data_IF_874992755424
#
_entry.id   IF_874992755424
#
_cell.length_a   1.000
_cell.length_b   1.000
_cell.length_c   1.000
_cell.angle_alpha   90.00
_cell.angle_beta   90.00
_cell.angle_gamma   90.00
#
_symmetry.space_group_name_H-M   'P 1'
#
loop_
_entity.id
_entity.type
_entity.pdbx_description
1 polymer ?
#
# COMPACT_ATOMS: atom_id res chain seq x y z
N UNK A 1 -54.08 22.15 37.17
CA UNK A 1 -52.90 23.13 36.93
C UNK A 1 -50.82 22.36 36.81
N UNK A 2 -50.98 21.89 36.08
CA UNK A 2 -49.41 21.58 35.88
C UNK A 2 -48.79 21.70 34.79
N UNK A 3 -47.80 22.81 34.69
CA UNK A 3 -47.21 23.42 33.42
C UNK A 3 -46.04 22.43 32.65
N UNK A 4 -45.92 21.84 32.02
CA UNK A 4 -44.71 21.38 31.55
C UNK A 4 -43.96 22.09 30.25
N UNK A 5 -42.76 22.13 31.02
CA UNK A 5 -41.73 23.11 30.69
C UNK A 5 -41.27 22.49 29.17
N UNK A 6 -41.05 23.22 28.14
CA UNK A 6 -40.51 22.54 27.09
C UNK A 6 -39.22 22.90 26.71
N UNK A 7 -37.85 22.53 26.98
CA UNK A 7 -37.20 22.82 27.06
C UNK A 7 -36.71 23.13 25.40
N UNK A 8 -36.31 23.94 24.93
CA UNK A 8 -35.60 24.07 23.56
C UNK A 8 -34.06 23.40 23.58
N UNK A 9 -33.61 23.17 22.89
CA UNK A 9 -32.52 22.51 22.22
C UNK A 9 -32.03 23.66 21.21
N UNK A 10 -30.95 24.47 21.49
CA UNK A 10 -30.54 24.69 20.03
C UNK A 10 -29.45 24.17 19.27
N UNK A 11 -29.62 23.85 18.25
CA UNK A 11 -28.87 23.65 17.42
C UNK A 11 -27.80 23.96 16.79
N UNK A 12 -26.39 23.86 17.13
CA UNK A 12 -24.69 24.52 17.07
C UNK A 12 -24.72 24.85 15.81
N UNK A 13 -24.72 25.62 14.70
CA UNK A 13 -23.87 25.34 13.22
C UNK A 13 -22.72 24.37 13.44
N UNK A 14 -23.14 23.58 12.19
CA UNK A 14 -22.12 22.64 11.88
C UNK A 14 -21.06 23.41 11.47
N UNK A 15 -19.43 23.87 11.54
CA UNK A 15 -18.50 24.25 10.76
C UNK A 15 -18.20 23.61 9.52
N UNK A 16 -18.45 24.55 8.26
CA UNK A 16 -17.61 23.60 6.95
C UNK A 16 -16.40 23.11 7.66
N UNK A 17 -15.81 22.06 7.38
CA UNK A 17 -14.73 21.82 7.71
C UNK A 17 -13.89 22.20 6.59
N UNK A 18 -13.15 22.57 6.37
CA UNK A 18 -12.06 23.37 5.27
C UNK A 18 -11.04 22.05 5.01
N UNK A 19 -11.61 20.83 4.44
CA UNK A 19 -10.06 20.22 4.33
C UNK A 19 -9.34 20.72 3.69
N UNK A 20 -8.18 21.49 4.19
CA UNK A 20 -6.90 21.65 3.59
C UNK A 20 -6.11 20.10 2.79
N UNK A 21 -6.20 20.33 1.42
CA UNK A 21 -5.79 19.04 0.21
C UNK A 21 -4.68 19.05 0.97
N UNK A 22 -4.41 17.51 1.45
CA UNK A 22 -2.93 16.95 1.48
C UNK A 22 -2.43 16.73 0.56
N UNK A 23 -1.37 16.85 -0.27
CA UNK A 23 -1.37 16.05 -1.65
C UNK A 23 -1.50 14.54 -1.68
N UNK A 24 -2.69 14.58 -2.68
CA UNK A 24 -3.10 13.27 -2.76
C UNK A 24 -2.21 12.31 -2.60
N UNK A 25 -1.97 11.56 -1.70
CA UNK A 25 -1.03 10.50 -1.51
C UNK A 25 -1.24 9.24 -2.58
N UNK A 26 -1.09 9.37 -3.73
CA UNK A 26 -0.86 8.32 -4.81
C UNK A 26 0.40 7.09 -3.98
N UNK A 27 -0.09 5.98 -3.82
CA UNK A 27 0.40 4.48 -3.19
C UNK A 27 1.06 3.77 -4.04
N UNK A 28 2.43 4.19 -4.30
CA UNK A 28 2.89 2.82 -5.24
C UNK A 28 2.68 1.41 -4.28
N UNK A 29 1.69 0.86 -4.07
CA UNK A 29 1.47 -0.70 -3.99
C UNK A 29 2.75 -1.36 -4.58
N UNK A 30 3.79 -1.90 -3.97
CA UNK A 30 4.75 -3.55 -3.76
C UNK A 30 5.68 -2.62 -5.23
N UNK A 31 7.08 -3.63 -4.60
CA UNK A 31 8.36 -3.40 -5.30
C UNK A 31 9.19 -2.32 -5.32
N UNK A 32 11.12 -2.90 -5.14
CA UNK A 32 11.53 -2.16 -5.19
C UNK A 32 11.22 -0.85 -6.80
N UNK A 33 12.57 0.02 -6.87
CA UNK A 33 12.33 0.49 -8.09
C UNK A 33 12.44 -0.56 -9.22
N UNK A 34 11.31 0.03 -10.16
CA UNK A 34 11.29 -0.88 -11.38
C UNK A 34 13.03 -0.74 -12.53
N UNK A 35 13.36 0.50 -11.85
CA UNK A 35 14.36 0.75 -12.92
C UNK A 35 15.72 0.23 -12.32
N UNK A 36 15.85 -1.01 -11.20
CA UNK A 36 16.92 -1.96 -11.19
C UNK A 36 17.28 -2.45 -12.08
N UNK A 37 18.56 -2.77 -12.56
CA UNK A 37 19.03 -3.45 -13.75
C UNK A 37 18.36 -4.58 -13.63
N UNK A 38 18.03 -5.36 -14.30
CA UNK A 38 17.75 -7.01 -14.69
C UNK A 38 19.18 -7.55 -14.10
N UNK A 39 19.05 -8.64 -13.09
CA UNK A 39 19.96 -9.36 -13.07
C UNK A 39 20.07 -11.19 -13.42
N UNK A 40 19.53 -11.17 -14.46
CA UNK A 40 19.44 -12.03 -15.34
C UNK A 40 19.25 -13.10 -15.32
N UNK A 41 18.23 -13.39 -14.85
CA UNK A 41 18.03 -15.18 -14.48
C UNK A 41 15.98 -15.20 -14.37
N UNK A 42 15.68 -16.43 -14.36
CA UNK A 42 14.43 -16.89 -14.84
C UNK A 42 13.50 -18.02 -14.05
N UNK A 43 12.84 -17.39 -13.13
CA UNK A 43 12.22 -18.74 -12.49
C UNK A 43 10.65 -18.70 -13.16
N UNK A 44 11.07 -19.90 -13.52
CA UNK A 44 9.43 -20.61 -14.43
C UNK A 44 8.36 -20.62 -14.14
N UNK A 45 7.36 -20.57 -14.83
CA UNK A 45 5.73 -21.35 -14.31
C UNK A 45 5.66 -22.42 -14.91
N UNK A 46 5.38 -23.54 -14.79
CA UNK A 46 5.95 -24.95 -15.36
C UNK A 46 4.88 -25.83 -14.54
N UNK A 47 4.01 -26.57 -15.73
CA UNK A 47 3.37 -26.45 -16.52
C UNK A 47 2.42 -26.00 -16.53
N UNK A 48 1.34 -24.68 -16.82
CA UNK A 48 0.26 -23.88 -16.61
C UNK A 48 0.36 -22.10 -16.09
N UNK A 49 -0.48 -21.51 -15.99
CA UNK A 49 -1.14 -20.60 -15.06
C UNK A 49 -0.56 -20.70 -14.17
N UNK A 50 -0.08 -19.56 -13.46
CA UNK A 50 0.53 -19.63 -11.78
C UNK A 50 0.29 -18.30 -11.54
N UNK A 51 0.07 -18.22 -10.19
CA UNK A 51 -0.18 -17.22 -9.41
C UNK A 51 1.53 -16.91 -8.52
N UNK A 52 1.62 -15.55 -8.83
CA UNK A 52 3.26 -14.82 -8.25
C UNK A 52 2.45 -13.82 -7.07
N UNK A 53 3.22 -14.13 -6.17
CA UNK A 53 3.14 -13.46 -4.75
C UNK A 53 4.86 -12.99 -4.14
N UNK A 54 5.00 -11.59 -3.67
CA UNK A 54 5.77 -11.32 -2.75
C UNK A 54 5.60 -12.23 -1.64
N UNK A 55 5.80 -12.77 -0.83
CA UNK A 55 5.59 -13.26 0.08
C UNK A 55 5.96 -12.50 1.55
N UNK A 56 7.58 -11.54 1.20
CA UNK A 56 8.16 -10.96 2.55
C UNK A 56 8.94 -10.06 0.88
N UNK A 57 9.12 -8.39 1.69
CA UNK A 57 9.30 -7.63 0.76
C UNK A 57 11.18 -7.38 2.13
N UNK A 58 12.09 -7.19 1.05
CA UNK A 58 13.50 -7.00 2.24
C UNK A 58 13.24 -5.60 3.49
N UNK A 59 13.03 -5.47 4.25
CA UNK A 59 12.75 -4.55 5.52
C UNK A 59 13.60 -3.21 4.88
N UNK A 60 14.57 -3.50 4.05
CA UNK A 60 15.19 -2.09 3.62
C UNK A 60 14.53 -1.20 2.96
N UNK A 61 13.78 -1.42 1.90
CA UNK A 61 13.12 -0.98 1.03
C UNK A 61 11.24 0.09 1.41
N UNK A 62 11.20 -0.47 2.57
CA UNK A 62 10.17 0.53 3.35
C UNK A 62 8.91 0.31 2.76
N UNK A 63 8.82 -0.86 0.99
CA UNK A 63 7.37 -1.26 0.33
C UNK A 63 6.84 -2.41 1.24
N UNK A 64 5.38 -1.86 1.57
CA UNK A 64 3.91 -2.55 1.64
C UNK A 64 3.65 -3.35 0.95
N UNK A 65 3.34 -4.78 1.90
CA UNK A 65 2.78 -5.92 1.03
C UNK A 65 1.46 -5.67 1.05
N UNK A 66 0.58 -4.69 1.27
CA UNK A 66 -0.87 -4.54 1.93
C UNK A 66 -0.65 -3.24 1.60
N UNK A 67 -2.27 -2.92 1.00
CA UNK A 67 -2.73 -1.71 0.79
C UNK A 67 -2.89 -0.67 2.40
N UNK A 68 -2.50 0.23 2.42
CA UNK A 68 -2.74 0.79 3.51
C UNK A 68 -3.85 1.50 3.59
N UNK A 69 -5.14 1.76 2.64
CA UNK A 69 -6.19 2.32 2.93
C UNK A 69 -7.04 1.65 1.58
N UNK A 70 -7.98 1.78 1.38
CA UNK A 70 -9.29 1.61 0.77
C UNK A 70 -8.58 2.65 -0.53
N UNK A 71 -8.79 1.87 -1.79
CA UNK A 71 -9.11 2.98 -3.35
C UNK A 71 -9.22 2.32 -4.53
N UNK A 72 -8.91 2.19 -5.65
CA UNK A 72 -9.16 2.07 -6.97
C UNK A 72 -7.29 2.03 -7.48
N UNK A 73 -7.18 0.99 -7.87
CA UNK A 73 -5.86 0.64 -8.68
C UNK A 73 -5.90 1.48 -10.08
N UNK A 74 -5.29 2.63 -10.26
CA UNK A 74 -5.25 3.28 -11.43
C UNK A 74 -4.62 2.84 -12.23
N UNK A 75 -3.29 2.46 -12.09
CA UNK A 75 -2.78 1.54 -13.15
C UNK A 75 -1.47 0.74 -12.43
N UNK A 76 -0.98 -0.79 -13.29
CA UNK A 76 0.14 -1.06 -12.65
C UNK A 76 1.40 -1.40 -13.34
N UNK A 77 3.13 -1.55 -12.99
CA UNK A 77 3.70 -1.28 -13.64
C UNK A 77 3.96 -3.23 -13.33
N UNK A 78 4.87 -3.69 -14.80
CA UNK A 78 5.49 -5.14 -14.47
C UNK A 78 6.67 -5.02 -15.14
N UNK A 79 7.98 -5.80 -14.75
CA UNK A 79 9.37 -6.32 -15.59
C UNK A 79 9.21 -7.27 -16.00
N UNK A 80 9.33 -7.47 -16.62
CA UNK A 80 9.32 -8.74 -17.55
C UNK A 80 10.68 -9.27 -18.39
N UNK A 81 11.50 -10.31 -18.42
CA UNK A 81 12.73 -10.52 -19.09
C UNK A 81 12.50 -10.68 -20.31
N UNK A 82 11.16 -11.10 -21.37
CA UNK A 82 10.89 -11.25 -22.67
C UNK A 82 9.61 -11.36 -22.90
N UNK A 83 9.36 -11.09 -23.96
CA UNK A 83 7.58 -10.94 -24.45
C UNK A 83 6.75 -12.12 -23.56
N UNK A 84 5.46 -11.74 -22.74
CA UNK A 84 4.53 -12.06 -22.89
C UNK A 84 3.08 -11.80 -22.66
N UNK A 85 2.70 -12.66 -22.78
CA UNK A 85 1.12 -12.99 -23.08
C UNK A 85 0.29 -12.94 -21.38
N UNK A 86 -0.67 -12.62 -21.19
CA UNK A 86 -1.64 -13.64 -20.47
C UNK A 86 -1.53 -13.13 -18.88
N UNK A 87 -0.81 -11.98 -18.80
CA UNK A 87 -0.62 -11.45 -17.65
C UNK A 87 -1.75 -10.81 -17.23
N UNK A 88 -1.97 -10.82 -15.48
CA UNK A 88 -3.22 -10.20 -14.65
C UNK A 88 -3.00 -9.87 -13.62
N UNK A 89 -3.25 -8.33 -13.43
CA UNK A 89 -2.84 -7.98 -11.86
C UNK A 89 -4.30 -8.98 -11.30
N UNK A 90 -3.79 -9.30 -10.15
CA UNK A 90 -4.67 -10.04 -9.02
C UNK A 90 -5.00 -9.45 -8.16
N UNK A 91 -5.56 -8.77 -6.79
CA UNK A 91 -6.54 -8.51 -5.55
C UNK A 91 -6.64 -9.52 -4.31
N UNK A 92 -5.49 -9.86 -3.64
CA UNK A 92 -6.29 -10.91 -2.88
C UNK A 92 -5.97 -10.32 -1.41
N UNK A 93 -7.27 -11.24 -0.47
CA UNK A 93 -6.92 -11.52 0.80
C UNK A 93 -6.13 -12.31 1.42
N UNK A 94 -5.34 -11.84 2.30
CA UNK A 94 -4.54 -12.87 2.65
C UNK A 94 -5.26 -13.56 3.93
N UNK A 95 -5.39 -14.98 3.67
CA UNK A 95 -5.79 -16.07 4.86
C UNK A 95 -5.38 -16.72 5.74
N UNK A 96 -5.75 -17.26 6.83
CA UNK A 96 -4.77 -18.55 7.69
C UNK A 96 -3.94 -19.44 6.93
N UNK A 97 -2.68 -19.72 7.12
CA UNK A 97 -1.97 -20.54 6.94
C UNK A 97 -1.20 -20.82 5.04
N UNK A 98 -0.76 -18.89 4.93
CA UNK A 98 -0.40 -18.91 3.63
C UNK A 98 -1.67 -18.80 2.57
N UNK A 99 -3.11 -19.17 3.17
CA UNK A 99 -4.12 -19.25 1.89
C UNK A 99 -4.26 -17.16 1.52
N UNK A 100 -4.58 -17.49 0.19
CA UNK A 100 -4.77 -16.10 -0.43
C UNK A 100 -6.59 -16.02 -1.09
N UNK A 101 -7.24 -15.48 -0.88
CA UNK A 101 -8.76 -15.39 -1.47
C UNK A 101 -8.64 -13.85 -2.19
N UNK A 102 -9.07 -14.51 -3.95
CA UNK A 102 -8.64 -13.72 -4.62
C UNK A 102 -10.34 -12.83 -4.96
N UNK A 103 -10.05 -11.35 -4.61
CA UNK A 103 -11.12 -10.99 -4.77
C UNK A 103 -11.82 -9.88 -5.79
N UNK A 104 -10.77 -9.40 -6.31
CA UNK A 104 -11.11 -8.74 -7.95
C UNK A 104 -9.33 -9.13 -8.57
N UNK A 105 -9.56 -8.55 -10.54
CA UNK A 105 -8.73 -8.99 -11.21
C UNK A 105 -8.72 -8.08 -11.99
N UNK A 106 -7.53 -7.38 -13.01
CA UNK A 106 -7.81 -6.35 -14.19
C UNK A 106 -8.09 -7.33 -15.47
N UNK A 107 -8.05 -6.45 -16.59
CA UNK A 107 -8.04 -7.40 -17.75
C UNK A 107 -6.60 -8.34 -18.41
N UNK A 108 -6.75 -9.07 -19.17
CA UNK A 108 -5.96 -9.75 -19.76
C UNK A 108 -4.98 -8.52 -20.07
N UNK A 109 -3.43 -8.27 -20.18
CA UNK A 109 -2.19 -7.90 -20.40
C UNK A 109 -1.22 -8.61 -21.57
N UNK A 110 -0.41 -7.92 -22.37
CA UNK A 110 0.79 -8.92 -22.89
C UNK A 110 1.98 -7.61 -22.50
N UNK A 111 3.21 -7.93 -22.68
CA UNK A 111 4.31 -7.12 -22.72
C UNK A 111 4.87 -7.65 -23.99
N UNK A 112 4.81 -6.80 -24.90
CA UNK A 112 5.70 -6.69 -26.20
C UNK A 112 6.95 -7.74 -26.14
N UNK A 113 8.02 -7.79 -25.00
CA UNK A 113 9.73 -7.63 -25.15
C UNK A 113 10.15 -7.60 -23.61
N UNK A 114 10.96 -7.58 -23.63
CA UNK A 114 12.01 -7.46 -21.83
C UNK A 114 11.44 -5.98 -22.15
N UNK A 115 11.40 -5.45 -20.65
CA UNK A 115 11.24 -4.22 -19.77
C UNK A 115 10.45 -4.14 -19.01
N UNK A 116 10.39 -2.99 -18.20
CA UNK A 116 9.30 -2.21 -17.67
C UNK A 116 7.76 -1.84 -18.68
N UNK A 117 6.42 -2.45 -18.38
CA UNK A 117 5.27 -2.10 -18.74
C UNK A 117 4.51 -1.74 -17.72
N UNK A 118 3.53 -0.98 -18.28
CA UNK A 118 2.67 -0.14 -17.63
C UNK A 118 1.24 -0.36 -18.28
N UNK A 119 0.10 -1.16 -17.49
CA UNK A 119 -1.15 -0.75 -18.11
C UNK A 119 -2.10 -0.35 -17.17
N UNK A 120 -3.03 0.36 -17.63
CA UNK A 120 -4.01 1.48 -17.07
C UNK A 120 -5.33 -0.20 -16.50
N UNK A 121 -5.76 0.58 -15.24
CA UNK A 121 -6.68 -0.53 -14.87
C UNK A 121 -7.50 0.21 -13.70
N UNK A 122 -8.39 -0.53 -13.46
CA UNK A 122 -9.82 0.10 -12.74
C UNK A 122 -9.99 -1.36 -11.77
N UNK A 123 -9.34 -1.49 -10.69
CA UNK A 123 -9.30 -2.51 -9.98
C UNK A 123 -9.48 -1.97 -8.57
N UNK A 124 -10.93 -2.75 -7.87
CA UNK A 124 -10.89 -1.99 -6.22
C UNK A 124 -10.24 -2.83 -5.32
N UNK A 125 -9.73 -2.14 -4.70
CA UNK A 125 -8.73 -2.26 -3.65
C UNK A 125 -8.85 -2.11 -1.76
N UNK A 126 -8.93 -2.75 -0.53
CA UNK A 126 -9.30 -2.73 0.63
C UNK A 126 -7.90 -2.46 0.93
N UNK A 127 -8.30 -2.20 2.39
CA UNK A 127 -7.10 -1.74 3.31
C UNK A 127 -6.68 -3.20 3.79
N UNK A 128 -5.23 -3.57 3.92
CA UNK A 128 -4.88 -4.93 4.48
C UNK A 128 -4.98 -6.00 2.69
N UNK A 129 -5.45 -5.43 1.91
CA UNK A 129 -4.92 -6.21 0.63
C UNK A 129 -3.92 -6.51 -0.26
N UNK A 130 -3.69 -7.50 -0.73
CA UNK A 130 -2.39 -7.86 -1.52
C UNK A 130 -2.42 -7.80 -3.37
N UNK A 131 -1.25 -7.49 -3.99
CA UNK A 131 -1.30 -6.99 -5.42
C UNK A 131 -0.70 -8.47 -5.59
N UNK A 132 -0.87 -9.87 -6.73
CA UNK A 132 -0.28 -10.53 -7.04
C UNK A 132 -0.45 -10.20 -8.96
N UNK A 133 0.52 -11.29 -8.84
CA UNK A 133 1.01 -11.17 -11.24
C UNK A 133 -0.17 -12.71 -11.12
N UNK A 134 -1.06 -12.52 -11.90
CA UNK A 134 -1.39 -13.72 -12.47
C UNK A 134 -0.38 -13.91 -14.20
N UNK A 135 -0.23 -14.87 -14.52
CA UNK A 135 0.35 -15.12 -15.78
C UNK A 135 -0.37 -16.54 -16.52
N UNK A 136 -0.67 -16.09 -17.19
CA UNK A 136 -2.21 -17.19 -17.87
C UNK A 136 -1.57 -17.64 -19.26
N UNK A 137 -0.52 -17.28 -19.51
CA UNK A 137 0.07 -17.81 -20.97
C UNK A 137 0.79 -19.16 -20.62
N UNK A 138 1.25 -19.71 -19.68
CA UNK A 138 1.90 -20.45 -18.87
C UNK A 138 3.34 -20.63 -19.99
N UNK A 139 4.45 -21.67 -19.77
CA UNK A 139 5.92 -21.96 -19.71
C UNK A 139 6.64 -20.73 -19.78
N UNK A 140 7.85 -20.37 -19.72
CA UNK A 140 8.83 -19.61 -19.79
C UNK A 140 9.13 -19.17 -18.11
N UNK A 141 9.64 -17.87 -17.99
CA UNK A 141 10.24 -17.13 -17.22
C UNK A 141 9.55 -15.87 -16.62
N UNK A 142 8.37 -15.92 -15.90
CA UNK A 142 8.24 -14.72 -15.40
C UNK A 142 8.72 -13.95 -14.31
N UNK A 143 9.34 -14.75 -13.42
CA UNK A 143 10.87 -14.49 -12.50
C UNK A 143 11.98 -13.78 -13.02
N UNK A 144 11.76 -12.42 -12.58
CA UNK A 144 13.07 -11.86 -12.19
C UNK A 144 13.88 -12.13 -10.87
N UNK A 145 15.50 -12.25 -11.08
CA UNK A 145 15.86 -12.98 -9.53
C UNK A 145 15.70 -11.17 -9.17
N UNK A 146 15.83 -11.15 -8.13
CA UNK A 146 16.52 -9.94 -7.37
C UNK A 146 17.76 -10.25 -6.85
N UNK A 147 18.65 -10.10 -7.60
CA UNK A 147 19.87 -10.42 -7.43
C UNK A 147 20.56 -9.98 -6.42
N UNK A 148 20.98 -11.80 -5.76
CA UNK A 148 21.18 -11.64 -4.07
C UNK A 148 21.33 -10.07 -3.30
N UNK A 149 20.09 -9.79 -3.19
CA UNK A 149 19.59 -8.83 -2.09
C UNK A 149 19.99 -8.97 -0.72
N UNK A 150 20.63 -8.33 -0.53
CA UNK A 150 21.31 -7.99 1.22
C UNK A 150 20.10 -7.81 2.45
N UNK A 151 19.82 -8.87 2.86
CA UNK A 151 18.64 -9.47 3.75
C UNK A 151 17.29 -10.05 3.47
N UNK A 152 17.59 -11.11 2.54
CA UNK A 152 16.57 -11.91 2.31
C UNK A 152 15.02 -11.61 1.72
N UNK A 153 14.78 -11.32 0.39
CA UNK A 153 13.32 -11.30 0.06
C UNK A 153 12.72 -12.77 -0.59
N UNK A 154 11.77 -12.91 -0.39
CA UNK A 154 11.26 -14.05 -0.77
C UNK A 154 10.43 -13.73 -1.52
N UNK A 155 9.97 -14.52 -2.84
CA UNK A 155 8.93 -14.90 -3.72
C UNK A 155 8.36 -15.90 -3.07
N UNK A 156 7.04 -16.16 -2.88
CA UNK A 156 6.83 -17.12 -3.18
C UNK A 156 5.86 -17.36 -4.62
N UNK A 157 6.19 -18.31 -4.91
CA UNK A 157 5.03 -18.58 -6.68
C UNK A 157 4.20 -19.83 -5.99
N UNK A 158 3.20 -19.56 -6.82
CA UNK A 158 1.77 -20.38 -6.37
C UNK A 158 1.96 -21.03 -7.76
N UNK A 159 2.06 -22.49 -7.96
CA UNK A 159 1.88 -23.31 -9.15
C UNK A 159 0.26 -23.76 -8.78
N UNK A 160 -0.31 -23.06 -9.70
CA UNK A 160 -1.81 -23.94 -9.82
C UNK A 160 -2.36 -24.02 -11.65
N UNK A 161 -2.73 -25.27 -11.60
CA UNK A 161 -2.74 -25.51 -12.91
C UNK A 161 -4.36 -25.43 -13.24
N UNK A 162 -5.05 -24.71 -12.42
CA UNK A 162 -6.41 -23.75 -12.81
C UNK A 162 -6.06 -21.99 -12.00
N UNK A 163 -6.11 -20.79 -12.48
CA UNK A 163 -6.30 -20.27 -11.62
C UNK A 163 -7.63 -19.71 -11.46
N UNK A 164 -7.81 -19.52 -9.92
CA UNK A 164 -8.91 -19.67 -9.53
C UNK A 164 -9.89 -18.21 -10.00
N UNK A 165 -11.19 -18.73 -9.66
CA UNK A 165 -12.29 -17.87 -10.29
C UNK A 165 -12.00 -16.67 -9.20
N UNK A 166 -12.27 -15.23 -9.56
CA UNK A 166 -13.09 -14.18 -8.60
C UNK A 166 -14.20 -14.80 -7.43
N UNK A 167 -13.52 -14.13 -6.53
CA UNK A 167 -14.16 -14.98 -4.81
C UNK A 167 -14.18 -16.37 -4.43
N UNK A 168 -13.02 -16.82 -4.71
CA UNK A 168 -12.61 -17.90 -4.51
C UNK A 168 -11.29 -18.32 -3.42
N UNK A 169 -10.95 -18.81 -2.93
CA UNK A 169 -10.09 -19.04 -2.00
C UNK A 169 -8.92 -19.97 -2.39
N UNK A 170 -7.90 -19.64 -2.68
CA UNK A 170 -6.32 -20.78 -3.09
C UNK A 170 -5.84 -21.34 -1.83
N UNK A 171 -5.59 -21.99 -1.49
CA UNK A 171 -4.76 -22.36 -0.56
C UNK A 171 -3.07 -22.19 -1.61
N UNK A 172 -2.57 -21.15 -0.99
CA UNK A 172 -1.53 -20.98 -1.53
C UNK A 172 -0.73 -22.29 -0.62
N UNK A 173 -0.62 -23.54 -1.06
CA UNK A 173 0.13 -24.66 -0.35
C UNK A 173 1.78 -24.77 0.21
N UNK A 174 2.28 -24.34 1.25
CA UNK A 174 3.65 -23.95 1.14
C UNK A 174 4.40 -24.90 0.84
N UNK A 175 4.19 -25.99 -0.43
CA UNK A 175 4.57 -27.17 -0.54
C UNK A 175 5.52 -26.83 -2.00
N UNK A 176 4.77 -26.36 -2.46
CA UNK A 176 5.45 -25.69 -4.20
C UNK A 176 6.08 -24.38 -4.22
N UNK A 177 6.92 -24.02 -3.08
CA UNK A 177 7.69 -23.46 -3.64
C UNK A 177 9.07 -23.63 -3.77
N UNK A 178 9.25 -22.91 -5.00
CA UNK A 178 10.51 -22.54 -5.33
C UNK A 178 11.32 -20.96 -4.47
N UNK A 179 11.06 -21.45 -3.13
CA UNK A 179 11.59 -20.13 -2.01
C UNK A 179 13.12 -19.81 -2.73
N UNK A 180 13.17 -18.90 -3.68
CA UNK A 180 14.72 -18.65 -4.50
C UNK A 180 14.51 -17.24 -3.62
N UNK A 181 15.16 -17.23 -2.27
CA UNK A 181 15.51 -15.98 -1.39
C UNK A 181 16.46 -14.91 -1.41
N UNK A 182 16.64 -14.87 -3.12
CA UNK A 182 16.82 -13.83 -3.89
C UNK A 182 16.31 -13.68 -5.09
N UNK A 183 14.91 -13.70 -5.38
CA UNK A 183 13.65 -13.88 -6.15
C UNK A 183 13.40 -12.65 -5.50
N UNK A 184 12.96 -11.66 -6.40
CA UNK A 184 11.79 -10.17 -6.26
C UNK A 184 10.77 -10.13 -7.61
N UNK A 185 9.49 -10.17 -6.98
CA UNK A 185 8.53 -9.56 -7.87
C UNK A 185 8.59 -8.36 -8.50
N UNK A 186 9.04 -7.63 -9.68
CA UNK A 186 8.76 -6.53 -10.20
C UNK A 186 7.67 -6.25 -10.40
N UNK A 187 6.59 -5.62 -9.45
CA UNK A 187 5.65 -5.74 -9.36
C UNK A 187 5.39 -3.89 -8.72
N UNK A 188 4.58 -3.35 -9.15
CA UNK A 188 4.35 -2.15 -8.91
C UNK A 188 2.63 -1.38 -9.32
N UNK A 189 1.62 -1.33 -8.38
CA UNK A 189 0.75 -0.50 -8.49
C UNK A 189 0.84 0.58 -8.04
N UNK A 190 -0.27 1.46 -8.79
CA UNK A 190 -0.81 3.20 -8.18
C UNK A 190 -2.17 2.74 -7.93
N UNK A 191 -2.47 3.38 -6.55
CA UNK A 191 -3.63 3.31 -5.93
C UNK A 191 -3.91 4.52 -5.70
N UNK A 192 -5.36 5.04 -6.20
CA UNK A 192 -6.04 6.45 -5.79
C UNK A 192 -7.11 5.80 -4.30
N UNK A 193 -7.33 7.13 -3.94
CA UNK A 193 -8.42 6.83 -2.65
C UNK A 193 -10.09 7.00 -4.11
N UNK A 194 -10.43 6.38 -3.01
CA UNK A 194 -11.55 6.09 -3.89
C UNK A 194 -13.25 6.59 -2.35
N UNK A 195 -12.94 7.96 -2.29
CA UNK A 195 -13.80 8.07 -1.15
C UNK A 195 -15.54 8.21 -1.19
N UNK A 196 -15.99 8.06 -2.03
CA UNK A 196 -17.62 7.73 -2.20
C UNK A 196 -18.00 6.41 -2.86
N UNK A 197 -16.85 5.60 -2.96
CA UNK A 197 -16.90 4.39 -3.34
C UNK A 197 -17.64 3.65 -4.54
N UNK A 198 -17.55 4.65 -5.78
CA UNK A 198 -18.38 4.12 -6.56
C UNK A 198 -17.24 3.43 -7.77
N UNK A 199 -15.81 3.36 -7.39
CA UNK A 199 -15.19 2.30 -8.14
C UNK A 199 -14.15 2.59 -8.78
N UNK A 200 -14.47 4.41 -8.97
CA UNK A 200 -13.20 5.34 -9.35
C UNK A 200 -12.09 5.78 -8.92
N UNK A 201 -11.13 5.89 -8.61
CA UNK A 201 -10.20 7.11 -8.34
C UNK A 201 -10.46 8.53 -8.82
N UNK A 202 -10.94 9.03 -7.36
CA UNK A 202 -11.04 10.38 -7.03
C UNK A 202 -10.25 11.98 -7.53
N UNK A 203 -9.11 11.16 -8.35
CA UNK A 203 -8.44 11.93 -9.24
C UNK A 203 -7.99 11.88 -10.39
N UNK A 204 -8.17 10.77 -10.83
CA UNK A 204 -7.35 10.47 -12.28
C UNK A 204 -8.72 10.05 -12.97
N UNK A 205 -9.20 9.55 -12.11
CA UNK A 205 -10.78 8.58 -13.16
C UNK A 205 -12.39 9.28 -12.67
N UNK A 206 -12.56 10.18 -11.68
CA UNK A 206 -13.40 10.62 -11.27
C UNK A 206 -13.65 12.26 -12.07
N UNK A 207 -14.61 12.52 -12.56
CA UNK A 207 -14.49 13.59 -13.61
C UNK A 207 -15.60 14.72 -12.19
N UNK A 208 -16.08 14.02 -11.50
CA UNK A 208 -16.40 14.59 -10.14
C UNK A 208 -16.44 14.51 -8.98
N UNK A 209 -15.09 14.26 -8.63
CA UNK A 209 -14.87 13.48 -6.60
C UNK A 209 -15.44 13.88 -5.78
N UNK A 210 -16.87 14.49 -5.96
CA UNK A 210 -17.78 14.86 -4.92
C UNK A 210 -18.96 14.19 -5.15
N UNK A 211 -18.91 13.55 -6.16
CA UNK A 211 -20.43 13.09 -7.35
C UNK A 211 -20.32 11.67 -7.25
N UNK A 212 -20.34 10.46 -7.00
CA UNK A 212 -20.54 8.71 -6.70
C UNK A 212 -21.13 8.79 -8.57
N UNK A 213 -22.36 9.44 -8.54
CA UNK A 213 -23.27 9.02 -9.84
C UNK A 213 -23.01 9.95 -10.71
N UNK A 214 -22.23 10.61 -11.10
CA UNK A 214 -21.81 11.74 -12.15
C UNK A 214 -20.24 11.29 -12.59
N UNK A 215 -20.23 9.89 -13.27
CA UNK A 215 -19.29 10.05 -14.31
C UNK A 215 -19.00 9.96 -15.86
N UNK A 216 -20.28 11.45 -16.21
CA UNK A 216 -20.61 12.11 -17.55
C UNK A 216 -19.53 12.83 -17.38
N UNK A 217 -18.08 12.42 -17.59
CA UNK A 217 -17.06 13.83 -17.87
C UNK A 217 -17.36 14.71 -19.50
N UNK A 218 -17.16 15.80 -19.31
CA UNK A 218 -17.17 16.37 -20.49
C UNK A 218 -16.32 15.75 -21.62
N UNK A 219 -16.57 15.44 -22.11
CA UNK A 219 -15.48 15.23 -23.59
C UNK A 219 -14.66 16.87 -23.50
N UNK A 220 -13.34 16.36 -23.45
CA UNK A 220 -12.65 17.67 -23.62
C UNK A 220 -12.42 17.54 -25.55
N UNK A 221 -13.40 17.93 -26.25
CA UNK A 221 -12.84 18.32 -27.38
C UNK A 221 -11.86 18.49 -27.37
N UNK A 222 -10.54 17.76 -28.17
CA UNK A 222 -9.09 18.53 -28.29
C UNK A 222 -9.39 19.77 -29.18
N UNK A 223 -9.19 21.00 -28.64
CA UNK A 223 -9.40 22.19 -29.99
C UNK A 223 -8.64 21.94 -31.48
N UNK A 224 -9.74 21.86 -32.29
CA UNK A 224 -9.51 22.16 -33.55
C UNK A 224 -8.62 22.21 -33.98
N UNK A 225 -7.39 21.61 -34.14
CA UNK A 225 -5.84 22.16 -34.67
C UNK A 225 -5.12 22.91 -33.41
N UNK A 226 -3.97 22.41 -33.28
CA UNK A 226 -2.83 23.10 -32.82
C UNK A 226 -3.08 24.60 -33.08
N UNK A 227 -3.73 25.44 -32.99
CA UNK A 227 -2.88 27.08 -33.77
C UNK A 227 -1.24 26.92 -33.30
N UNK A 228 -0.42 26.95 -34.23
CA UNK A 228 0.89 27.15 -34.22
C UNK A 228 1.19 28.33 -33.34
N UNK A 229 1.05 28.20 -32.17
CA UNK A 229 1.62 29.18 -31.18
C UNK A 229 3.12 29.56 -31.25
N UNK A 230 2.80 31.06 -31.75
CA UNK A 230 4.42 31.69 -32.32
C UNK A 230 5.28 31.24 -31.30
N UNK A 231 6.61 30.93 -30.95
CA UNK A 231 7.47 30.93 -29.95
C UNK A 231 7.74 31.99 -28.98
N UNK A 232 7.34 31.32 -27.70
CA UNK A 232 7.44 32.29 -26.58
C UNK A 232 8.33 33.62 -26.81
N UNK A 233 7.84 34.45 -26.83
CA UNK A 233 8.98 35.65 -26.60
C UNK A 233 9.43 35.62 -25.12
N UNK A 234 10.75 35.68 -24.54
CA UNK A 234 11.15 35.27 -23.34
C UNK A 234 11.22 36.57 -22.86
N UNK A 235 9.89 36.64 -21.59
CA UNK A 235 10.28 37.96 -21.30
C UNK A 235 10.79 37.47 -19.58
N UNK A 236 11.83 38.97 -19.07
CA UNK A 236 13.39 38.58 -18.67
C UNK A 236 13.24 39.32 -17.45
N UNK A 237 11.28 39.09 -17.01
CA UNK A 237 10.62 39.58 -15.38
C UNK A 237 9.40 38.74 -14.80
N UNK A 238 9.78 37.74 -14.81
CA UNK A 238 9.33 36.67 -13.72
C UNK A 238 10.29 36.73 -12.52
N UNK A 239 9.88 37.30 -11.61
CA UNK A 239 10.31 37.12 -10.17
C UNK A 239 9.87 35.76 -9.73
N UNK A 240 11.07 34.92 -9.10
CA UNK A 240 11.16 33.81 -8.11
C UNK A 240 10.29 33.50 -7.36
N UNK A 241 8.99 32.41 -8.22
CA UNK A 241 7.99 32.17 -7.18
C UNK A 241 8.58 31.19 -6.03
N UNK A 242 8.32 31.79 -4.84
CA UNK A 242 9.02 30.83 -3.98
C UNK A 242 8.64 29.30 -3.93
N UNK A 243 8.99 28.24 -4.08
CA UNK A 243 8.67 27.26 -4.27
C UNK A 243 8.20 26.56 -2.79
N UNK A 244 7.26 26.70 -2.81
CA UNK A 244 6.82 25.57 -1.24
C UNK A 244 7.15 24.65 -0.66
N UNK A 245 7.90 24.96 0.13
CA UNK A 245 8.64 23.93 1.22
C UNK A 245 7.92 22.22 1.20
N UNK A 246 8.25 21.40 0.34
CA UNK A 246 7.66 20.08 0.53
C UNK A 246 6.91 19.73 1.69
N UNK A 247 5.98 19.76 2.17
CA UNK A 247 5.65 18.97 3.88
C UNK A 247 6.29 17.60 4.15
N UNK A 248 6.57 17.65 5.44
CA UNK A 248 8.03 16.33 5.75
C UNK A 248 6.78 14.91 5.62
N UNK A 249 7.08 14.23 4.74
CA UNK A 249 6.12 13.08 5.07
C UNK A 249 6.12 12.31 6.20
N UNK A 250 4.24 11.90 6.92
CA UNK A 250 4.30 11.67 8.35
C UNK A 250 4.66 10.11 8.16
N UNK A 251 5.62 9.75 9.54
CA UNK A 251 6.04 8.66 9.98
C UNK A 251 5.47 7.46 9.78
N UNK A 252 5.45 5.99 8.49
CA UNK A 252 4.75 5.09 8.58
C UNK A 252 4.85 4.22 9.45
N UNK A 253 3.82 3.72 10.50
CA UNK A 253 4.71 2.25 11.35
C UNK A 253 4.83 1.05 10.33
N UNK A 254 5.68 0.80 10.35
CA UNK A 254 6.31 -0.70 9.79
C UNK A 254 5.90 -1.59 10.53
N UNK A 255 6.39 -2.91 10.56
CA UNK A 255 6.05 -3.86 11.71
C UNK A 255 6.20 -3.92 13.33
N UNK A 256 4.66 -3.84 14.01
CA UNK A 256 4.71 -4.51 15.61
C UNK A 256 4.38 -5.38 15.93
N UNK A 257 5.81 -6.11 17.17
CA UNK A 257 5.76 -7.58 17.55
C UNK A 257 5.97 -7.86 18.56
N UNK A 258 4.84 -8.61 19.17
CA UNK A 258 4.86 -9.51 20.49
C UNK A 258 6.12 -10.26 20.70
N UNK A 259 6.97 -10.01 21.59
CA UNK A 259 8.09 -10.84 22.68
C UNK A 259 7.16 -11.32 24.13
N UNK A 260 6.59 -12.51 23.68
CA UNK A 260 5.78 -13.22 24.70
C UNK A 260 6.80 -13.54 26.00
N UNK A 261 8.23 -13.74 25.54
CA UNK A 261 9.26 -13.71 26.93
C UNK A 261 9.35 -12.64 27.60
N UNK A 262 9.37 -11.58 26.83
CA UNK A 262 9.92 -10.26 27.65
C UNK A 262 8.12 -9.40 28.28
N UNK A 263 7.42 -9.84 27.64
CA UNK A 263 6.15 -8.87 27.57
C UNK A 263 5.95 -7.83 27.25
N UNK A 264 6.69 -7.61 26.41
CA UNK A 264 7.16 -6.64 25.28
C UNK A 264 6.37 -6.15 23.92
N UNK A 265 5.64 -5.29 24.05
CA UNK A 265 5.19 -5.00 22.96
C UNK A 265 6.35 -3.87 21.84
N UNK A 266 7.05 -4.61 20.62
CA UNK A 266 7.84 -3.52 20.35
C UNK A 266 7.31 -3.55 19.07
N UNK A 267 7.66 -2.04 18.63
CA UNK A 267 7.30 -1.15 17.27
C UNK A 267 8.31 -0.74 16.67
N UNK A 268 8.52 -0.71 15.00
CA UNK A 268 9.44 -0.64 14.17
C UNK A 268 9.14 0.50 13.52
N UNK A 269 9.72 1.96 12.65
CA UNK A 269 8.94 2.72 12.00
C UNK A 269 10.76 3.41 11.51
N UNK A 270 10.43 3.83 10.09
CA UNK A 270 11.24 4.81 9.52
C UNK A 270 11.59 5.65 9.97
N UNK A 271 12.73 6.64 10.67
CA UNK A 271 12.71 7.44 11.19
C UNK A 271 12.86 8.89 10.20
N UNK A 272 12.39 10.35 10.29
CA UNK A 272 12.80 11.07 10.08
C UNK A 272 13.19 12.03 11.16
N UNK A 273 14.26 12.66 10.30
CA UNK A 273 15.72 13.43 10.99
C UNK A 273 15.03 14.55 12.06
N UNK A 274 15.56 14.65 12.97
CA UNK A 274 15.31 15.50 14.03
C UNK A 274 13.93 15.04 14.86
N UNK A 275 13.01 14.05 14.30
CA UNK A 275 12.16 13.37 14.86
C UNK A 275 12.16 12.51 16.07
N UNK A 276 11.69 12.92 17.40
CA UNK A 276 11.24 11.90 18.35
C UNK A 276 10.35 11.02 17.97
N UNK A 277 9.96 10.34 18.69
CA UNK A 277 9.08 8.82 19.01
C UNK A 277 8.14 8.64 20.14
N UNK A 278 6.84 8.60 20.45
CA UNK A 278 6.64 8.17 21.14
C UNK A 278 5.43 6.80 21.20
N UNK A 279 5.63 5.76 21.65
CA UNK A 279 4.64 4.87 22.03
C UNK A 279 3.83 4.47 23.18
N UNK A 280 2.86 4.16 23.26
CA UNK A 280 1.79 4.26 24.11
C UNK A 280 0.82 3.24 23.96
N UNK A 281 0.32 2.03 24.49
CA UNK A 281 -0.62 0.97 24.37
C UNK A 281 -1.96 1.13 25.82
N UNK A 282 -2.80 1.04 25.45
CA UNK A 282 -4.12 1.28 25.90
C UNK A 282 -4.76 0.14 26.00
N UNK A 283 -5.70 -0.80 27.01
CA UNK A 283 -6.30 -1.80 27.69
C UNK A 283 -7.58 -0.86 28.34
N UNK A 284 -8.50 -0.72 27.94
CA UNK A 284 -9.78 -0.06 28.44
C UNK A 284 -9.38 1.22 29.18
N UNK A 285 -9.36 1.78 30.30
CA UNK A 285 -8.84 2.78 31.28
C UNK A 285 -7.28 2.84 31.26
N UNK A 286 -6.24 1.49 31.16
CA UNK A 286 -5.64 1.61 31.56
C UNK A 286 -4.18 2.13 30.16
N UNK A 287 -3.69 2.92 30.64
CA UNK A 287 -1.98 3.72 29.49
C UNK A 287 -0.94 2.77 30.10
N UNK A 288 -0.05 2.42 29.28
CA UNK A 288 1.39 2.24 29.42
C UNK A 288 2.46 3.02 28.27
N UNK A 289 3.23 3.75 28.87
CA UNK A 289 3.77 4.77 27.74
C UNK A 289 5.26 3.64 27.72
N UNK A 290 5.60 3.55 26.91
CA UNK A 290 7.32 2.76 26.24
C UNK A 290 8.69 3.79 25.99
N UNK A 291 9.20 3.67 26.26
CA UNK A 291 10.57 4.11 25.40
C UNK A 291 10.98 3.93 23.54
N UNK A 292 11.48 4.82 23.13
CA UNK A 292 11.61 5.19 21.69
C UNK A 292 13.27 5.01 21.84
N UNK A 293 13.69 4.39 20.49
CA UNK A 293 15.16 4.78 20.22
C UNK A 293 15.71 4.77 18.72
N UNK A 294 15.78 5.97 18.47
CA UNK A 294 16.17 5.94 16.96
C UNK A 294 17.82 5.54 16.63
N UNK A 295 17.72 4.87 15.66
CA UNK A 295 19.35 3.85 15.25
C UNK A 295 18.96 3.78 13.72
N UNK A 296 20.17 4.12 12.52
CA UNK A 296 20.29 3.70 11.44
C UNK A 296 18.96 3.65 10.59
N UNK A 297 18.29 4.87 10.50
CA UNK A 297 17.21 5.55 9.94
C UNK A 297 15.64 5.08 10.57
N UNK A 298 16.17 4.32 11.38
CA UNK A 298 14.80 3.50 11.88
C UNK A 298 14.26 4.04 13.62
N UNK A 299 13.16 4.27 13.82
CA UNK A 299 12.60 4.40 15.40
C UNK A 299 12.22 2.81 15.75
N UNK A 300 12.99 2.18 17.00
CA UNK A 300 12.31 0.89 17.70
C UNK A 300 12.27 1.77 19.13
N UNK A 301 10.90 1.62 19.29
CA UNK A 301 9.76 1.45 20.11
C UNK A 301 9.56 0.18 21.09
N UNK A 302 9.37 -0.08 22.56
CA UNK A 302 8.80 -0.95 23.00
C UNK A 302 8.18 -0.27 24.60
N UNK A 303 6.76 -1.46 24.69
CA UNK A 303 6.13 -1.19 25.75
C UNK A 303 6.30 -2.28 26.27
N UNK A 304 6.08 -2.13 27.77
CA UNK A 304 5.48 -3.41 28.33
C UNK A 304 4.43 -3.80 28.61
N UNK A 305 3.68 -4.70 28.72
CA UNK A 305 2.43 -4.31 28.79
C UNK A 305 1.81 -6.17 29.65
N UNK A 306 0.92 -6.10 30.56
CA UNK A 306 0.07 -7.21 30.76
C UNK A 306 -1.03 -8.34 30.03
N UNK A 307 -0.82 -9.63 29.78
CA UNK A 307 -1.78 -10.16 28.84
C UNK A 307 -3.05 -9.24 29.18
N UNK A 308 -4.33 -9.38 28.05
CA UNK A 308 -5.34 -8.63 27.72
C UNK A 308 -4.86 -8.16 26.25
N UNK A 309 -6.30 -7.08 25.49
CA UNK A 309 -6.37 -6.37 24.17
C UNK A 309 -5.85 -5.17 24.59
N UNK A 310 -4.44 -4.61 23.93
CA UNK A 310 -4.11 -3.58 23.71
C UNK A 310 -4.32 -3.02 22.63
N UNK A 311 -4.40 -1.30 22.77
CA UNK A 311 -4.04 -0.79 21.47
C UNK A 311 -3.55 0.14 21.52
N UNK A 312 -2.46 -0.14 20.77
CA UNK A 312 -0.79 0.26 20.68
C UNK A 312 -0.84 1.63 20.01
N UNK A 313 -0.53 2.47 20.13
CA UNK A 313 0.10 3.75 19.38
C UNK A 313 1.03 4.22 19.26
N UNK A 314 1.57 4.45 17.79
CA UNK A 314 3.11 5.09 17.94
C UNK A 314 3.16 6.76 17.12
N UNK A 315 3.18 7.56 17.68
CA UNK A 315 3.35 8.92 17.90
C UNK A 315 4.99 10.06 17.46
N UNK A 316 5.14 10.93 16.41
CA UNK A 316 6.17 11.57 16.47
C UNK A 316 6.02 12.69 17.72
N UNK A 317 6.52 13.22 17.94
CA UNK A 317 6.38 14.26 19.45
C UNK A 317 7.33 15.39 19.29
N UNK A 318 8.30 15.57 17.91
CA UNK A 318 9.59 16.71 17.87
C UNK A 318 9.56 16.74 16.36
N UNK A 319 10.12 17.93 15.84
CA UNK A 319 10.51 18.27 14.50
C UNK A 319 9.61 18.66 13.33
N UNK A 320 8.23 19.19 13.88
CA UNK A 320 7.50 20.10 13.13
C UNK A 320 6.74 18.97 12.08
N UNK A 321 6.69 17.74 12.65
CA UNK A 321 6.20 16.51 12.15
C UNK A 321 4.55 16.15 12.63
N UNK A 322 3.39 17.24 12.52
CA UNK A 322 2.33 16.88 12.39
C UNK A 322 2.00 15.61 11.81
N UNK A 323 1.49 14.27 12.61
CA UNK A 323 1.18 13.18 12.02
C UNK A 323 0.69 12.36 12.77
N UNK A 324 -0.68 11.57 12.17
CA UNK A 324 -1.70 10.84 12.86
C UNK A 324 -0.96 9.76 13.38
N UNK A 325 -1.12 9.25 15.11
CA UNK A 325 -0.52 8.44 15.40
C UNK A 325 -1.21 6.99 14.78
N UNK A 326 -0.41 6.23 14.15
CA UNK A 326 -0.70 5.11 13.99
C UNK A 326 -1.13 4.06 15.04
N UNK A 327 -2.13 2.96 14.78
CA UNK A 327 -2.54 2.58 15.99
C UNK A 327 -3.15 1.02 15.28
N UNK A 328 -2.76 0.20 15.87
CA UNK A 328 -2.85 -1.07 15.90
C UNK A 328 -3.37 -1.84 17.03
N UNK A 329 -4.53 -2.95 17.05
CA UNK A 329 -4.67 -3.88 17.90
C UNK A 329 -4.05 -5.31 18.31
N UNK A 330 -3.74 -5.43 19.50
CA UNK A 330 -2.79 -6.72 20.49
C UNK A 330 -3.56 -7.57 20.76
N UNK A 331 -3.41 -8.70 20.80
CA UNK A 331 -4.57 -9.20 21.89
C UNK A 331 -3.39 -10.25 22.84
N UNK A 332 -2.62 -9.78 23.67
CA UNK A 332 -1.58 -10.89 24.39
C UNK A 332 -2.45 -11.74 25.22
N UNK A 333 -2.04 -13.01 24.93
CA UNK A 333 -2.91 -14.22 25.60
C UNK A 333 -2.58 -14.49 27.28
N UNK A 334 -3.25 -14.84 27.96
CA UNK A 334 -3.74 -14.81 29.28
C UNK A 334 -3.08 -16.55 29.13
N UNK A 335 -1.78 -16.75 30.21
CA UNK A 335 -1.93 -17.84 30.48
C UNK A 335 -0.38 -18.36 29.55
N UNK A 336 0.89 -17.87 29.69
CA UNK A 336 2.14 -18.81 29.68
C UNK A 336 3.05 -19.03 31.02
N UNK A 337 2.52 -19.88 31.39
CA UNK A 337 3.14 -20.29 32.70
C UNK A 337 4.85 -20.48 31.65
N UNK A 338 5.83 -19.57 32.61
CA UNK A 338 7.67 -19.61 32.02
C UNK A 338 7.69 -20.80 33.56
#
# INVERSE_FOLDING_TARGET
MTALAATLVAAAPLAADTTLGLPDAQFAAYSPDLNMTDPGGAGACSPGPCIIEQDSLPVAWGALRYAPSAGVITSWKVKTADARTGLRLRVGVPGGLGSVSFVAASSVQSAAAAGTHAFAARVAISAGQGVHLEWTGGGGSVLLPGGSLPGGGGVSIVHDTIAPPVGSAVFVTPGTYISAPSTVLFLQATVEPDADGDGYGDTSQDCQPANAGSQVCPVVVPPANPVTADPPRADPSASPVATPLSATPAPRLGAVIWSRAQRVISARTVAVAGTTYAIAARSGRLTRRGSCRVSGGFARCSVRVAPGAWRVSLSPRSGGVTGTAVTRRYVVPRGART
#
